data_IF_028377151635
#
_entry.id   IF_028377151635
#
_cell.length_a   1.000
_cell.length_b   1.000
_cell.length_c   1.000
_cell.angle_alpha   90.00
_cell.angle_beta   90.00
_cell.angle_gamma   90.00
#
_symmetry.space_group_name_H-M   'P 1'
#
loop_
_entity.id
_entity.type
_entity.pdbx_description
1 polymer ?
#
# COMPACT_ATOMS: atom_id res chain seq x y z
N UNK A 1 50.86 -8.31 20.87
CA UNK A 1 50.98 -8.91 22.40
C UNK A 1 49.73 -9.17 23.16
N UNK A 2 49.93 -10.18 23.77
CA UNK A 2 50.43 -10.92 24.18
C UNK A 2 49.56 -12.45 24.95
N UNK A 3 50.59 -13.69 24.76
CA UNK A 3 50.24 -15.25 24.74
C UNK A 3 49.76 -15.49 26.28
N UNK A 4 49.03 -16.99 25.78
CA UNK A 4 48.57 -17.96 26.71
C UNK A 4 47.93 -18.02 27.54
N UNK A 5 48.06 -18.42 29.03
CA UNK A 5 47.98 -20.45 29.20
C UNK A 5 46.79 -21.01 30.06
N UNK A 6 46.73 -22.17 29.85
CA UNK A 6 45.56 -23.37 30.28
C UNK A 6 45.48 -23.36 32.15
N UNK A 7 44.50 -24.36 32.66
CA UNK A 7 44.56 -25.57 33.16
C UNK A 7 43.52 -25.72 34.10
N UNK A 8 43.48 -27.06 34.43
CA UNK A 8 42.09 -28.08 34.94
C UNK A 8 41.68 -28.11 36.37
N UNK A 9 40.28 -28.27 36.18
CA UNK A 9 39.68 -29.37 37.33
C UNK A 9 40.38 -29.30 38.95
N UNK A 10 38.93 -29.10 39.71
CA UNK A 10 38.68 -30.13 40.85
C UNK A 10 37.68 -29.81 41.58
N UNK A 11 36.68 -31.22 41.52
CA UNK A 11 35.44 -31.30 42.09
C UNK A 11 35.65 -31.58 43.31
N UNK A 12 34.29 -30.97 44.06
CA UNK A 12 34.20 -31.20 45.67
C UNK A 12 32.84 -30.67 45.73
N UNK A 13 32.00 -31.64 46.01
CA UNK A 13 30.36 -31.43 46.62
C UNK A 13 30.13 -30.93 47.91
N UNK A 14 28.99 -29.80 47.65
CA UNK A 14 28.19 -30.13 49.19
C UNK A 14 26.72 -29.08 49.36
N UNK A 15 25.65 -30.04 48.79
CA UNK A 15 24.52 -29.00 49.09
C UNK A 15 24.27 -28.20 49.65
N UNK A 16 23.16 -27.03 48.73
CA UNK A 16 21.95 -26.34 49.48
C UNK A 16 22.20 -25.12 49.98
N UNK A 17 21.72 -23.93 48.44
CA UNK A 17 20.72 -23.19 48.81
C UNK A 17 20.25 -22.21 47.48
N UNK A 18 19.34 -22.34 47.33
CA UNK A 18 18.31 -21.18 46.18
C UNK A 18 18.85 -21.44 44.73
N UNK A 19 18.29 -22.66 44.36
CA UNK A 19 18.30 -22.22 42.74
C UNK A 19 16.99 -21.24 42.50
N UNK A 20 17.33 -20.00 42.36
CA UNK A 20 16.66 -19.07 41.73
C UNK A 20 16.64 -19.27 40.29
N UNK A 21 15.22 -20.17 40.16
CA UNK A 21 14.85 -20.31 38.91
C UNK A 21 14.61 -18.52 38.04
N UNK A 22 15.99 -18.10 38.08
CA UNK A 22 15.59 -16.74 37.13
C UNK A 22 14.79 -17.43 35.87
N UNK A 23 13.58 -17.23 36.15
CA UNK A 23 12.64 -17.55 34.67
C UNK A 23 12.73 -16.22 33.87
N UNK A 24 13.66 -15.29 33.23
CA UNK A 24 13.90 -14.75 32.18
C UNK A 24 12.32 -14.85 31.70
N UNK A 25 11.51 -13.44 31.66
CA UNK A 25 10.55 -14.16 30.59
C UNK A 25 11.30 -14.28 29.10
N UNK A 26 11.02 -15.06 28.59
CA UNK A 26 11.64 -15.09 27.02
C UNK A 26 10.22 -14.06 26.65
N UNK A 27 10.94 -12.85 26.45
CA UNK A 27 9.68 -11.80 25.97
C UNK A 27 10.00 -12.42 24.37
N UNK A 28 9.03 -12.90 23.91
CA UNK A 28 9.38 -13.23 22.29
C UNK A 28 9.50 -11.75 21.59
N UNK A 29 10.66 -11.25 21.21
CA UNK A 29 10.39 -9.68 20.71
C UNK A 29 10.55 -10.60 19.37
N UNK A 30 8.77 -9.81 18.96
CA UNK A 30 8.60 -9.85 17.33
C UNK A 30 9.96 -8.92 16.72
N UNK A 31 10.42 -10.00 15.77
CA UNK A 31 11.34 -9.05 15.00
C UNK A 31 10.44 -9.54 13.47
N UNK A 32 10.30 -7.17 13.60
CA UNK A 32 10.16 -6.95 12.58
C UNK A 32 11.21 -6.80 11.44
N UNK A 33 10.89 -7.23 10.40
CA UNK A 33 11.31 -7.43 9.13
C UNK A 33 11.05 -6.72 8.06
N UNK A 34 11.67 -5.98 7.55
CA UNK A 34 11.70 -5.35 6.17
C UNK A 34 11.86 -5.47 4.84
N UNK A 35 11.30 -5.06 3.95
CA UNK A 35 11.78 -5.75 2.47
C UNK A 35 11.51 -4.92 1.44
N UNK A 36 12.19 -4.22 0.52
CA UNK A 36 11.77 -3.37 -0.56
C UNK A 36 10.99 -4.20 -1.68
N UNK A 37 10.12 -3.89 -1.79
CA UNK A 37 8.89 -4.77 -2.98
C UNK A 37 9.20 -4.14 -4.31
N UNK A 38 9.60 -2.62 -4.39
CA UNK A 38 9.58 -1.72 -5.96
C UNK A 38 10.09 -0.51 -5.14
N UNK A 39 10.85 -0.01 -6.27
CA UNK A 39 11.09 1.34 -6.16
C UNK A 39 11.10 2.15 -7.12
N UNK A 40 11.12 3.77 -7.07
CA UNK A 40 10.96 4.27 -8.53
C UNK A 40 9.48 4.84 -8.50
N UNK A 41 8.39 4.66 -7.73
CA UNK A 41 7.52 5.08 -7.72
C UNK A 41 7.55 6.42 -7.56
N UNK A 42 6.35 6.85 -8.29
CA UNK A 42 6.05 8.85 -7.94
C UNK A 42 4.80 8.89 -7.61
N UNK A 43 5.26 9.55 -6.20
CA UNK A 43 4.42 9.83 -5.17
C UNK A 43 3.32 8.78 -4.59
N UNK A 44 3.42 7.50 -4.68
CA UNK A 44 2.86 6.85 -4.23
C UNK A 44 1.59 6.50 -2.96
N UNK A 45 0.48 6.54 -3.85
CA UNK A 45 -0.36 6.92 -2.28
C UNK A 45 -1.24 5.62 -1.46
N UNK A 46 -2.04 5.42 -2.73
CA UNK A 46 -3.01 3.94 -1.81
C UNK A 46 -2.73 2.96 -2.95
N UNK A 47 -2.70 1.35 -1.74
CA UNK A 47 -1.97 0.35 -2.31
C UNK A 47 -3.63 -0.59 -2.15
N UNK A 48 -3.94 -1.28 -3.61
CA UNK A 48 -4.87 -2.46 -3.18
C UNK A 48 -4.08 -3.65 -3.92
N UNK A 49 -4.39 -4.96 -3.22
CA UNK A 49 -3.84 -6.40 -3.38
C UNK A 49 -4.58 -7.17 -4.18
N UNK A 50 -3.76 -7.60 -5.34
CA UNK A 50 -4.39 -9.02 -6.41
C UNK A 50 -4.19 -9.93 -5.92
N UNK A 51 -5.36 -10.88 -6.48
CA UNK A 51 -5.67 -12.06 -6.15
C UNK A 51 -4.12 -13.14 -6.35
N UNK A 52 -3.20 -12.52 -7.48
CA UNK A 52 -2.29 -12.92 -8.11
C UNK A 52 -0.66 -12.62 -7.12
N UNK A 53 -1.12 -12.31 -6.01
CA UNK A 53 -0.16 -11.41 -5.08
C UNK A 53 1.33 -10.14 -5.90
N UNK A 54 0.04 -9.87 -6.78
CA UNK A 54 0.63 -7.88 -7.44
C UNK A 54 0.01 -7.29 -6.69
N UNK A 55 0.36 -5.75 -6.83
CA UNK A 55 -0.16 -4.60 -6.52
C UNK A 55 -0.45 -3.91 -7.28
N UNK A 56 -1.66 -2.95 -7.18
CA UNK A 56 -1.92 -2.21 -7.75
C UNK A 56 -1.58 -0.80 -6.71
N UNK A 57 -0.50 0.43 -7.38
CA UNK A 57 -0.69 1.76 -6.52
C UNK A 57 -0.66 2.61 -7.05
N UNK A 58 -1.67 3.52 -6.61
CA UNK A 58 -2.02 5.10 -7.36
C UNK A 58 -0.80 5.79 -7.04
N UNK A 59 -0.46 6.41 -7.86
CA UNK A 59 0.53 7.46 -8.15
C UNK A 59 0.06 8.44 -8.35
N UNK A 60 0.48 9.59 -7.45
CA UNK A 60 -0.12 10.70 -7.23
C UNK A 60 -0.53 11.57 -8.75
N UNK A 61 0.71 11.99 -9.38
CA UNK A 61 0.94 12.45 -10.64
C UNK A 61 -0.46 11.94 -11.40
N UNK A 62 -1.00 10.83 -11.81
CA UNK A 62 -2.06 10.18 -12.86
C UNK A 62 -1.72 9.04 -13.08
N UNK A 63 -1.17 8.19 -12.57
CA UNK A 63 -0.64 6.88 -12.85
C UNK A 63 -1.20 5.64 -11.53
N UNK A 64 -1.84 4.78 -12.14
CA UNK A 64 -1.49 3.30 -11.58
C UNK A 64 -0.94 1.94 -11.80
N UNK A 65 0.52 1.96 -11.18
CA UNK A 65 1.65 1.27 -11.10
C UNK A 65 1.09 -0.45 -10.28
N UNK A 66 1.14 -1.02 -11.80
CA UNK A 66 0.94 -2.46 -11.34
C UNK A 66 3.01 -3.05 -11.11
N UNK A 67 2.77 -3.56 -9.83
CA UNK A 67 4.19 -4.18 -9.20
C UNK A 67 3.93 -5.64 -8.91
N UNK A 68 5.11 -6.31 -10.07
CA UNK A 68 4.68 -7.78 -10.12
C UNK A 68 5.14 -8.30 -8.69
N UNK A 69 4.83 -9.88 -8.49
CA UNK A 69 5.32 -10.46 -7.54
C UNK A 69 6.69 -10.64 -7.24
N UNK A 70 7.59 -10.18 -8.19
CA UNK A 70 9.13 -9.78 -8.48
C UNK A 70 9.38 -8.37 -8.43
N UNK A 71 8.80 -7.48 -8.22
CA UNK A 71 8.86 -6.22 -8.18
C UNK A 71 8.90 -5.35 -8.90
N UNK A 72 8.58 -5.97 -10.84
CA UNK A 72 8.54 -5.40 -11.82
C UNK A 72 7.92 -4.42 -11.68
N UNK A 73 7.96 -2.55 -11.67
CA UNK A 73 7.03 -1.25 -12.31
C UNK A 73 5.88 -1.67 -13.68
N UNK A 74 5.29 -2.18 -13.89
CA UNK A 74 4.55 -1.11 -15.49
C UNK A 74 3.28 -0.47 -14.85
N UNK A 75 3.22 0.64 -15.36
CA UNK A 75 2.43 1.81 -15.54
C UNK A 75 1.13 1.62 -16.26
N UNK A 76 -0.29 1.47 -15.92
CA UNK A 76 -1.24 1.48 -16.69
C UNK A 76 -1.56 2.59 -17.51
N UNK A 77 -2.24 2.69 -19.03
CA UNK A 77 -2.66 3.72 -19.21
C UNK A 77 -4.35 3.58 -18.99
N UNK A 78 -5.12 4.65 -19.77
CA UNK A 78 -6.67 4.50 -19.75
C UNK A 78 -7.73 5.34 -18.33
N UNK A 79 -6.76 6.25 -17.77
CA UNK A 79 -6.80 6.94 -16.35
C UNK A 79 -7.69 8.08 -17.37
N UNK A 80 -8.71 8.62 -16.80
CA UNK A 80 -9.05 10.47 -17.30
C UNK A 80 -7.77 10.92 -17.00
N UNK A 81 -7.81 12.60 -17.66
CA UNK A 81 -7.26 13.38 -17.16
C UNK A 81 -7.02 13.73 -15.52
N UNK A 82 -6.25 14.35 -14.47
CA UNK A 82 -6.43 14.30 -13.27
C UNK A 82 -5.63 16.12 -12.90
N UNK A 83 -5.85 16.55 -12.20
CA UNK A 83 -5.43 17.70 -11.50
C UNK A 83 -4.64 17.05 -10.56
N UNK A 84 -3.53 16.75 -10.55
CA UNK A 84 -1.67 16.32 -9.66
C UNK A 84 -1.41 18.00 -8.97
N UNK A 85 -1.95 18.90 -8.46
CA UNK A 85 -1.95 20.18 -7.71
C UNK A 85 -1.96 19.57 -6.29
N UNK A 86 -1.22 19.69 -5.48
CA UNK A 86 -1.32 20.50 -4.12
C UNK A 86 -1.35 18.86 -3.45
N UNK A 87 -2.95 18.61 -3.13
CA UNK A 87 -3.25 17.42 -2.26
C UNK A 87 -3.88 16.60 -3.32
N UNK A 88 -4.26 16.87 -4.57
CA UNK A 88 -5.23 16.55 -5.60
C UNK A 88 -3.99 15.73 -6.56
N UNK A 89 -4.69 14.52 -7.02
CA UNK A 89 -4.09 13.53 -8.26
C UNK A 89 -4.96 12.15 -8.24
N UNK A 90 -4.16 11.17 -8.44
CA UNK A 90 -4.95 10.03 -8.31
C UNK A 90 -4.63 9.24 -7.37
N UNK A 91 -5.88 9.05 -5.94
CA UNK A 91 -5.77 8.93 -5.00
C UNK A 91 -6.31 7.38 -4.41
N UNK A 92 -8.03 7.14 -3.99
CA UNK A 92 -8.29 5.87 -3.69
C UNK A 92 -7.92 4.98 -5.13
N UNK A 93 -7.65 3.98 -4.51
CA UNK A 93 -8.20 2.93 -5.33
C UNK A 93 -8.68 2.06 -4.46
N UNK A 94 -9.45 0.94 -4.53
CA UNK A 94 -10.32 -0.36 -4.29
C UNK A 94 -10.63 -1.42 -4.97
N UNK A 95 -10.83 -2.92 -5.12
CA UNK A 95 -10.91 -3.82 -5.76
C UNK A 95 -12.42 -4.27 -5.39
N UNK A 96 -13.37 -4.31 -6.47
CA UNK A 96 -14.81 -4.82 -6.70
C UNK A 96 -14.43 -6.06 -5.71
N UNK A 97 -15.64 -6.49 -4.96
CA UNK A 97 -15.69 -7.75 -4.11
C UNK A 97 -15.44 -9.14 -4.71
N UNK A 98 -16.16 -9.12 -5.73
CA UNK A 98 -16.22 -10.38 -7.05
C UNK A 98 -14.65 -9.86 -8.09
N UNK A 99 -13.49 -9.29 -7.70
CA UNK A 99 -12.35 -8.63 -8.29
C UNK A 99 -11.90 -10.28 -9.23
N UNK A 100 -11.79 -11.02 -8.96
CA UNK A 100 -11.61 -12.28 -8.71
C UNK A 100 -12.17 -12.85 -10.37
N UNK A 101 -13.84 -13.04 -10.68
CA UNK A 101 -14.06 -12.78 -11.99
C UNK A 101 -14.47 -11.84 -12.98
N UNK A 102 -14.45 -10.44 -12.05
CA UNK A 102 -14.93 -9.53 -13.06
C UNK A 102 -13.88 -8.08 -12.94
N UNK A 103 -12.82 -8.53 -12.36
CA UNK A 103 -11.58 -7.26 -13.04
C UNK A 103 -11.63 -5.88 -12.48
N UNK A 104 -12.98 -5.71 -11.73
CA UNK A 104 -13.51 -4.18 -11.67
C UNK A 104 -13.17 -3.20 -10.75
N UNK A 105 -12.59 -2.83 -10.80
CA UNK A 105 -11.92 -1.80 -9.84
C UNK A 105 -12.12 -0.25 -9.74
N UNK A 106 -12.25 0.85 -8.59
CA UNK A 106 -12.63 2.05 -8.29
C UNK A 106 -11.71 2.27 -8.46
N UNK A 107 -11.53 4.03 -8.73
CA UNK A 107 -10.00 5.20 -8.25
C UNK A 107 -11.15 6.06 -8.06
N UNK A 108 -10.39 7.03 -7.04
CA UNK A 108 -10.72 7.73 -6.54
C UNK A 108 -9.51 9.23 -7.67
N UNK A 109 -9.85 10.34 -7.79
CA UNK A 109 -9.37 10.95 -8.40
C UNK A 109 -9.75 12.47 -8.66
N UNK A 110 -8.45 13.65 -8.78
CA UNK A 110 -9.45 14.54 -8.64
C UNK A 110 -9.20 15.14 -10.24
N UNK A 111 -10.67 15.99 -10.25
CA UNK A 111 -10.94 15.78 -12.12
C UNK A 111 -11.16 17.49 -11.72
N UNK A 112 -10.69 18.32 -12.97
CA UNK A 112 -11.51 19.67 -12.65
C UNK A 112 -12.68 19.70 -14.20
N UNK A 113 -13.55 20.93 -13.85
CA UNK A 113 -14.02 21.47 -14.81
C UNK A 113 -13.95 22.41 -15.63
N UNK A 114 -14.53 23.15 -17.15
CA UNK A 114 -14.58 23.96 -17.70
C UNK A 114 -13.98 25.34 -17.28
N UNK A 115 -14.12 25.56 -15.99
CA UNK A 115 -13.53 26.78 -15.51
C UNK A 115 -11.78 26.36 -14.32
N UNK A 116 -12.10 24.88 -14.43
CA UNK A 116 -10.43 25.12 -13.59
C UNK A 116 -10.99 24.62 -11.99
N UNK A 117 -12.24 24.43 -11.64
CA UNK A 117 -12.84 24.01 -10.32
C UNK A 117 -12.50 22.85 -9.95
N UNK A 118 -11.87 22.29 -8.84
CA UNK A 118 -11.63 21.28 -8.58
C UNK A 118 -12.68 20.54 -7.85
N UNK A 119 -12.87 19.37 -7.61
CA UNK A 119 -13.37 17.89 -7.09
C UNK A 119 -13.13 16.56 -7.38
N UNK A 120 -12.96 15.85 -6.51
CA UNK A 120 -13.02 14.35 -5.86
C UNK A 120 -13.69 14.11 -7.24
N UNK A 121 -13.61 12.90 -7.94
CA UNK A 121 -14.21 11.69 -8.99
C UNK A 121 -13.93 10.36 -8.98
N UNK A 122 -14.71 9.41 -8.71
CA UNK A 122 -14.91 8.07 -8.41
C UNK A 122 -14.89 7.70 -10.04
N UNK A 123 -14.40 6.77 -10.37
CA UNK A 123 -14.32 6.32 -11.63
C UNK A 123 -14.34 4.46 -11.57
N UNK A 124 -15.35 3.83 -12.04
CA UNK A 124 -14.97 2.52 -12.12
C UNK A 124 -14.71 1.99 -13.42
N UNK A 125 -13.73 0.79 -13.26
CA UNK A 125 -13.15 0.66 -14.68
C UNK A 125 -12.98 -1.01 -14.81
N UNK A 126 -12.39 -1.33 -15.44
CA UNK A 126 -12.18 -3.07 -15.95
C UNK A 126 -10.54 -3.02 -15.71
N UNK A 127 -9.90 -4.15 -15.26
CA UNK A 127 -8.41 -4.48 -15.52
C UNK A 127 -7.82 -4.75 -16.26
N UNK A 128 -7.15 -4.74 -17.45
CA UNK A 128 -6.59 -5.23 -18.43
C UNK A 128 -5.22 -5.50 -17.98
N UNK A 129 -4.68 -6.03 -19.20
CA UNK A 129 -2.81 -6.64 -18.90
C UNK A 129 -2.16 -5.40 -18.50
N UNK A 130 -2.21 -3.92 -19.12
CA UNK A 130 -1.46 -3.12 -19.35
C UNK A 130 -2.10 -1.88 -19.10
N UNK A 131 -3.97 -1.93 -19.18
CA UNK A 131 -4.33 -0.78 -19.19
C UNK A 131 -5.76 -0.92 -18.06
N UNK A 132 -6.46 0.08 -18.12
CA UNK A 132 -7.70 0.39 -17.01
C UNK A 132 -8.54 0.16 -19.27
N UNK A 133 -9.68 -0.37 -18.72
CA UNK A 133 -10.60 -0.27 -19.85
C UNK A 133 -11.74 -0.13 -19.38
N UNK A 134 -13.61 0.33 -19.94
CA UNK A 134 -14.72 0.55 -19.43
C UNK A 134 -14.86 1.91 -18.68
N UNK A 135 -13.91 2.31 -18.70
CA UNK A 135 -13.75 3.73 -17.60
C UNK A 135 -14.89 4.36 -17.75
N UNK A 136 -15.87 4.19 -16.45
CA UNK A 136 -17.31 5.23 -16.33
C UNK A 136 -16.75 5.95 -15.58
N UNK A 137 -17.16 7.42 -14.82
CA UNK A 137 -17.33 8.07 -14.33
C UNK A 137 -18.77 8.01 -13.34
N UNK A 138 -18.44 7.08 -11.90
CA UNK A 138 -20.06 6.33 -11.30
C UNK A 138 -19.96 7.87 -10.33
N UNK A 139 -19.34 8.88 -10.02
CA UNK A 139 -19.19 10.00 -9.04
C UNK A 139 -18.59 11.20 -9.59
N UNK A 140 -19.32 12.58 -9.01
CA UNK A 140 -18.29 13.90 -9.20
C UNK A 140 -19.00 14.57 -7.37
N UNK A 141 -17.55 15.17 -7.04
CA UNK A 141 -18.28 16.01 -5.73
C UNK A 141 -19.09 17.40 -6.27
N UNK A 142 -19.93 17.86 -6.03
CA UNK A 142 -20.39 19.13 -6.21
C UNK A 142 -20.88 20.06 -5.11
N UNK A 143 -20.46 21.44 -5.27
CA UNK A 143 -20.15 22.34 -6.62
C UNK A 143 -18.27 21.94 -6.37
N UNK A 144 -17.65 21.97 -7.59
CA UNK A 144 -16.26 22.00 -7.76
C UNK A 144 -16.17 23.87 -7.62
N UNK A 145 -14.88 23.61 -6.73
CA UNK A 145 -14.69 24.81 -6.22
C UNK A 145 -13.06 25.21 -6.79
N UNK A 146 -12.66 26.26 -6.30
CA UNK A 146 -10.91 26.35 -7.25
C UNK A 146 -10.80 26.62 -5.73
N UNK A 147 -10.08 24.91 -5.37
CA UNK A 147 -9.17 24.75 -4.48
C UNK A 147 -7.97 23.33 -5.19
N UNK A 148 -7.11 23.28 -3.76
CA UNK A 148 -6.33 22.32 -4.23
C UNK A 148 -6.39 21.36 -2.73
N UNK A 149 -7.45 21.24 -1.62
CA UNK A 149 -6.98 20.94 -0.54
C UNK A 149 -8.54 20.47 -0.57
N UNK A 150 -8.44 18.99 0.50
CA UNK A 150 -9.08 18.82 1.03
C UNK A 150 -10.30 17.39 0.56
N UNK A 151 -9.98 16.91 -0.51
CA UNK A 151 -10.30 16.11 -1.39
C UNK A 151 -10.89 14.43 -0.73
N UNK A 152 -10.16 14.06 0.34
CA UNK A 152 -10.48 13.06 0.47
C UNK A 152 -10.24 11.56 -0.20
N UNK A 153 -11.15 11.19 -0.76
CA UNK A 153 -10.67 10.02 -1.69
C UNK A 153 -10.43 8.53 -1.17
N UNK A 154 -10.72 8.14 -0.07
CA UNK A 154 -10.51 6.71 0.73
C UNK A 154 -12.04 6.26 -0.28
N UNK A 155 -11.66 5.23 -0.35
CA UNK A 155 -12.91 4.43 -0.96
C UNK A 155 -12.76 2.98 -0.19
N UNK A 156 -13.92 1.98 0.51
CA UNK A 156 -14.47 1.17 0.67
C UNK A 156 -15.23 0.17 0.54
N UNK A 157 -15.75 -1.10 0.14
CA UNK A 157 -17.21 -1.31 0.20
C UNK A 157 -17.54 -2.06 1.91
N UNK A 158 -18.68 -1.81 2.20
CA UNK A 158 -19.32 -1.96 3.27
C UNK A 158 -19.69 -3.76 3.15
N UNK A 159 -20.13 -3.90 3.88
CA UNK A 159 -20.20 -5.66 4.58
C UNK A 159 -21.95 -5.80 3.47
N UNK A 160 -22.38 -5.10 3.36
CA UNK A 160 -23.85 -5.38 2.15
C UNK A 160 -23.74 -5.03 1.12
N UNK A 161 -22.49 -4.58 0.31
CA UNK A 161 -21.47 -4.90 -0.80
C UNK A 161 -21.32 -3.99 -1.58
#
# INVERSE_FOLDING_TARGET
MNSITLSTRSVVNTISALLLCICLPLGAQTVISQQTIATDLANPWSIALLPNNEFLVTERPGHIARISAAGTVTRLSGLPDVVAERQGGVLGIVLDPNFATNQTLYVCLVGADSEGNTGSEVYKATLATSSLTNVTQIFAAHPKIKSGFHFGCRLAFANDG
#
